data_IF_872047098927
#
_entry.id   IF_872047098927
#
_cell.length_a   1.000
_cell.length_b   1.000
_cell.length_c   1.000
_cell.angle_alpha   90.00
_cell.angle_beta   90.00
_cell.angle_gamma   90.00
#
_symmetry.space_group_name_H-M   'P 1'
#
loop_
_entity.id
_entity.type
_entity.pdbx_description
1 polymer ?
#
# COMPACT_ATOMS: atom_id res chain seq x y z
N UNK A 1 -27.25 -9.97 10.44
CA UNK A 1 -26.15 -9.85 9.55
C UNK A 1 -26.14 -8.58 9.24
N UNK A 2 -24.98 -8.01 10.05
CA UNK A 2 -25.21 -6.08 9.62
C UNK A 2 -24.63 -6.57 7.82
N UNK A 3 -25.58 -5.82 6.91
CA UNK A 3 -25.56 -4.86 5.65
C UNK A 3 -24.08 -4.51 5.50
N UNK A 4 -22.99 -5.13 4.66
CA UNK A 4 -21.52 -4.49 4.22
C UNK A 4 -21.71 -2.72 3.38
N UNK A 5 -21.07 -2.11 4.35
CA UNK A 5 -21.62 -0.60 4.33
C UNK A 5 -21.20 -0.82 2.68
N UNK A 6 -21.67 -0.36 1.94
CA UNK A 6 -21.74 0.63 0.09
C UNK A 6 -20.42 0.87 -0.12
N UNK A 7 -20.15 -0.22 -1.10
CA UNK A 7 -18.93 -0.28 -1.55
C UNK A 7 -18.27 0.75 -2.74
N UNK A 8 -17.44 1.50 -2.81
CA UNK A 8 -16.97 2.47 -3.44
C UNK A 8 -15.97 1.73 -4.39
N UNK A 9 -16.43 1.52 -5.83
CA UNK A 9 -15.23 1.11 -6.10
C UNK A 9 -13.77 1.54 -6.16
N UNK A 10 -12.29 1.02 -6.64
CA UNK A 10 -11.51 1.64 -6.77
C UNK A 10 -11.22 1.91 -8.15
N UNK A 11 -10.54 3.39 -7.86
CA UNK A 11 -10.27 4.44 -9.35
C UNK A 11 -9.37 5.08 -8.63
N UNK A 12 -8.52 5.62 -10.36
CA UNK A 12 -7.36 6.28 -10.32
C UNK A 12 -7.09 7.47 -9.65
N UNK A 13 -6.32 7.81 -8.59
CA UNK A 13 -6.14 9.40 -8.47
C UNK A 13 -6.18 10.60 -9.14
N UNK A 14 -6.46 11.54 -9.13
CA UNK A 14 -5.85 12.79 -10.17
C UNK A 14 -4.54 12.54 -10.48
N UNK A 15 -4.28 12.40 -11.68
CA UNK A 15 -2.44 12.25 -12.08
C UNK A 15 -1.78 13.50 -11.39
N UNK A 16 -2.62 14.95 -11.56
CA UNK A 16 -1.76 15.91 -10.87
C UNK A 16 -1.71 16.06 -9.20
N UNK A 17 -1.98 15.32 -8.74
CA UNK A 17 -2.23 14.93 -6.97
C UNK A 17 -0.74 15.13 -6.68
N UNK A 18 -0.41 16.05 -5.32
CA UNK A 18 1.26 15.73 -5.27
C UNK A 18 1.28 14.81 -4.40
N UNK A 19 2.42 14.02 -4.17
CA UNK A 19 2.78 12.94 -3.18
C UNK A 19 4.38 13.28 -2.86
N UNK A 20 4.82 13.68 -1.59
CA UNK A 20 5.96 13.50 -1.49
C UNK A 20 6.99 12.35 -0.91
N UNK A 21 7.99 12.29 -1.57
CA UNK A 21 8.96 11.45 -1.45
C UNK A 21 9.41 11.53 -0.10
N UNK A 22 9.95 10.12 0.59
CA UNK A 22 10.64 10.26 2.05
C UNK A 22 12.22 9.65 1.32
N UNK A 23 12.93 10.34 1.85
CA UNK A 23 14.67 10.31 1.95
C UNK A 23 14.78 9.06 3.40
N UNK A 24 15.94 8.13 2.95
CA UNK A 24 16.55 7.38 4.48
C UNK A 24 16.57 8.50 5.60
N UNK A 25 16.33 8.20 6.82
CA UNK A 25 16.06 8.98 7.69
C UNK A 25 14.78 9.95 8.35
N UNK A 26 13.54 9.44 7.66
CA UNK A 26 12.33 9.68 7.59
C UNK A 26 12.28 11.11 6.41
N UNK A 27 13.11 11.65 6.12
CA UNK A 27 13.00 13.16 5.75
C UNK A 27 12.26 13.35 4.49
N UNK A 28 10.84 13.91 4.42
CA UNK A 28 10.03 14.40 3.52
C UNK A 28 10.42 15.43 2.48
N UNK A 29 10.43 15.55 1.26
CA UNK A 29 10.70 16.02 0.27
C UNK A 29 10.27 17.63 0.08
N UNK A 30 10.35 18.58 0.11
CA UNK A 30 9.74 19.64 -0.43
C UNK A 30 9.53 20.37 -0.88
N UNK A 31 9.45 19.30 -2.12
CA UNK A 31 8.88 19.38 -3.58
C UNK A 31 7.59 18.39 -3.85
N UNK A 32 6.27 18.14 -3.87
CA UNK A 32 5.48 17.23 -4.49
C UNK A 32 6.11 16.89 -5.95
N UNK A 33 5.58 15.49 -5.87
CA UNK A 33 6.00 14.50 -7.26
C UNK A 33 4.18 14.14 -7.83
N UNK A 34 4.08 15.17 -8.90
CA UNK A 34 2.91 14.57 -9.21
C UNK A 34 2.19 12.77 -9.37
N UNK A 35 1.43 12.64 -9.21
CA UNK A 35 1.09 10.84 -8.65
C UNK A 35 1.38 10.34 -10.62
N UNK A 36 1.27 11.24 -11.30
CA UNK A 36 1.57 10.54 -13.06
C UNK A 36 3.00 9.93 -13.08
N UNK A 37 3.61 10.46 -12.69
CA UNK A 37 5.30 10.22 -12.26
C UNK A 37 5.44 8.91 -11.50
N UNK A 38 4.95 8.18 -11.37
CA UNK A 38 5.06 6.94 -10.33
C UNK A 38 4.76 5.80 -11.27
N UNK A 39 4.19 6.17 -12.31
CA UNK A 39 3.51 4.72 -13.26
C UNK A 39 4.07 4.91 -14.43
N UNK A 40 4.73 6.03 -15.07
CA UNK A 40 5.69 6.19 -16.50
C UNK A 40 5.73 5.18 -16.85
N UNK A 41 6.52 4.07 -16.13
CA UNK A 41 7.03 2.36 -16.61
C UNK A 41 6.10 1.40 -15.84
N UNK A 42 4.84 2.06 -15.47
CA UNK A 42 3.97 1.12 -14.78
C UNK A 42 4.16 1.40 -13.37
N UNK A 43 3.42 0.94 -12.60
CA UNK A 43 3.37 0.49 -10.92
C UNK A 43 2.63 -0.53 -10.10
N UNK A 44 3.39 -1.00 -9.51
CA UNK A 44 2.89 -1.41 -8.17
C UNK A 44 2.82 -0.51 -7.14
N UNK A 45 1.39 -0.08 -6.17
CA UNK A 45 1.17 1.10 -5.17
C UNK A 45 1.06 0.60 -4.19
N UNK A 46 1.69 0.51 -3.42
CA UNK A 46 0.95 -0.16 -1.76
C UNK A 46 0.63 0.99 -0.87
N UNK A 47 -0.85 0.84 -0.64
CA UNK A 47 -1.51 2.31 0.36
C UNK A 47 -1.06 1.27 1.54
N UNK A 48 -0.50 1.89 2.34
CA UNK A 48 -0.16 1.79 3.53
C UNK A 48 -0.50 2.80 4.41
N UNK A 49 -1.65 2.59 5.45
CA UNK A 49 -2.22 3.15 6.50
C UNK A 49 -1.72 3.83 7.52
N UNK A 50 -0.38 2.81 7.88
CA UNK A 50 0.80 3.32 9.19
C UNK A 50 1.99 2.55 8.87
N UNK A 51 3.29 3.08 8.81
CA UNK A 51 4.03 2.07 8.43
C UNK A 51 4.54 1.57 10.02
N UNK A 52 4.29 1.95 11.14
CA UNK A 52 4.64 1.09 12.44
C UNK A 52 3.74 -0.35 12.27
N UNK A 53 2.61 -0.49 11.68
CA UNK A 53 1.89 -1.37 11.61
C UNK A 53 2.25 -2.61 11.13
N UNK A 54 2.19 -3.90 12.05
CA UNK A 54 2.73 -5.40 12.00
C UNK A 54 1.74 -5.89 10.31
N UNK A 55 0.48 -5.46 10.67
CA UNK A 55 -0.40 -5.86 9.52
C UNK A 55 -0.10 -5.05 7.90
N UNK A 56 0.50 -3.95 8.25
CA UNK A 56 0.73 -3.18 6.98
C UNK A 56 1.89 -3.70 6.57
N UNK A 57 3.37 -3.58 7.45
CA UNK A 57 4.39 -4.05 6.87
C UNK A 57 4.65 -5.72 6.26
N UNK A 58 3.91 -6.29 7.00
CA UNK A 58 3.39 -8.24 6.58
C UNK A 58 2.53 -7.86 4.89
N UNK A 59 2.18 -7.16 4.77
CA UNK A 59 1.50 -6.98 3.62
C UNK A 59 2.48 -6.39 2.15
N UNK A 60 2.65 -5.43 3.04
CA UNK A 60 4.02 -4.36 1.77
C UNK A 60 5.16 -5.78 2.00
N UNK A 61 5.55 -6.66 2.14
CA UNK A 61 6.48 -7.36 2.16
C UNK A 61 5.75 -8.64 0.86
N UNK A 62 4.44 -8.96 1.33
CA UNK A 62 4.05 -10.29 0.57
C UNK A 62 3.72 -9.42 -0.62
N UNK A 63 3.57 -8.01 -0.83
CA UNK A 63 3.12 -7.21 -2.56
C UNK A 63 4.52 -7.28 -3.13
N UNK A 64 5.56 -6.76 -1.90
CA UNK A 64 7.16 -7.01 -2.63
C UNK A 64 7.58 -7.98 -3.23
N UNK A 65 7.36 -9.44 -2.52
CA UNK A 65 7.99 -10.62 -2.68
C UNK A 65 6.80 -10.93 -4.09
N UNK A 66 5.93 -10.97 -4.27
CA UNK A 66 4.51 -10.98 -5.16
C UNK A 66 5.57 -9.95 -6.83
N UNK A 67 5.86 -8.56 -6.60
CA UNK A 67 6.48 -7.84 -7.49
C UNK A 67 7.52 -8.87 -8.10
N UNK A 68 8.51 -8.62 -6.97
CA UNK A 68 9.67 -9.57 -7.23
C UNK A 68 10.05 -11.15 -8.16
N UNK A 69 8.94 -11.87 -7.99
CA UNK A 69 8.59 -12.70 -8.45
C UNK A 69 8.80 -12.42 -10.20
N UNK A 70 7.51 -11.46 -10.69
CA UNK A 70 7.54 -11.02 -11.74
C UNK A 70 8.66 -10.73 -12.29
N UNK A 71 9.02 -9.80 -12.00
CA UNK A 71 10.53 -9.11 -12.22
C UNK A 71 11.80 -9.91 -12.74
N UNK A 72 12.16 -10.71 -11.39
CA UNK A 72 12.83 -12.02 -11.91
C UNK A 72 12.51 -13.11 -13.05
N UNK A 73 11.39 -13.44 -13.36
CA UNK A 73 10.67 -13.77 -14.24
C UNK A 73 10.81 -13.80 -15.89
N UNK A 74 10.97 -12.29 -16.28
CA UNK A 74 10.71 -11.46 -17.28
C UNK A 74 11.98 -10.58 -17.54
N UNK A 75 12.82 -10.15 -16.53
CA UNK A 75 13.92 -9.69 -17.13
C UNK A 75 14.38 -8.75 -18.34
N UNK A 76 13.49 -7.96 -18.02
CA UNK A 76 13.24 -6.84 -19.28
C UNK A 76 13.71 -5.12 -18.86
N UNK A 77 13.98 -4.15 -19.69
CA UNK A 77 14.29 -2.85 -19.31
C UNK A 77 12.90 -1.97 -19.28
N UNK A 78 12.68 -1.23 -18.32
CA UNK A 78 11.25 -0.53 -18.39
C UNK A 78 10.21 -1.04 -17.06
N UNK A 79 11.28 -1.26 -16.32
CA UNK A 79 10.36 -2.27 -15.15
C UNK A 79 9.51 -1.08 -14.38
N UNK A 80 7.96 -1.79 -13.83
CA UNK A 80 7.07 -1.06 -13.26
C UNK A 80 7.54 -0.46 -11.81
N UNK A 81 7.34 0.23 -11.54
CA UNK A 81 7.48 0.77 -10.27
C UNK A 81 7.21 0.12 -8.59
N UNK A 82 7.85 -0.08 -7.86
CA UNK A 82 7.26 -0.66 -6.66
C UNK A 82 7.20 0.50 -5.63
N UNK A 83 6.03 1.18 -5.93
CA UNK A 83 5.88 2.19 -4.76
C UNK A 83 5.07 1.95 -3.21
N UNK A 84 5.50 2.55 -2.46
CA UNK A 84 4.55 2.66 -1.12
C UNK A 84 3.66 4.17 -0.84
N UNK A 85 2.45 4.30 -0.66
CA UNK A 85 2.21 5.38 -0.33
C UNK A 85 1.57 5.60 0.87
N UNK A 86 2.40 6.24 2.07
CA UNK A 86 2.09 6.46 3.65
C UNK A 86 1.39 7.74 3.69
N UNK A 87 0.15 7.55 4.87
CA UNK A 87 -0.86 8.76 5.16
C UNK A 87 0.47 9.30 6.12
N UNK A 88 1.72 9.23 6.33
CA UNK A 88 2.72 10.32 7.34
C UNK A 88 3.95 9.54 7.40
N UNK A 89 4.94 10.02 7.36
CA UNK A 89 6.47 9.19 7.53
C UNK A 89 6.73 8.52 9.15
N UNK A 90 6.13 9.38 9.70
CA UNK A 90 5.62 9.15 11.56
C UNK A 90 7.06 8.72 12.39
N UNK A 91 7.35 9.98 13.62
CA UNK A 91 8.58 9.84 13.92
C UNK A 91 8.22 9.03 15.52
N UNK A 92 9.36 8.15 15.50
CA UNK A 92 9.10 8.15 17.44
C UNK A 92 9.60 8.47 18.31
N UNK A 93 9.54 8.47 19.38
CA UNK A 93 9.50 9.52 20.92
C UNK A 93 11.38 9.80 20.86
N UNK A 94 12.03 8.75 20.62
CA UNK A 94 13.27 8.79 20.41
C UNK A 94 13.72 9.44 19.33
N UNK A 95 13.16 9.76 18.14
CA UNK A 95 13.36 10.17 16.94
C UNK A 95 13.45 9.38 16.12
N UNK A 96 13.51 8.48 15.93
CA UNK A 96 13.61 6.66 15.05
C UNK A 96 12.38 6.92 13.80
N UNK A 97 12.61 6.86 12.73
CA UNK A 97 11.98 7.14 11.59
C UNK A 97 10.73 5.40 11.23
N UNK A 98 9.79 5.85 11.61
CA UNK A 98 8.79 4.23 11.23
C UNK A 98 9.21 4.14 9.88
N UNK A 99 8.86 4.59 8.70
CA UNK A 99 9.52 4.71 7.33
C UNK A 99 10.67 4.26 7.22
N UNK A 100 12.01 4.09 7.70
CA UNK A 100 12.91 3.46 8.07
C UNK A 100 12.53 2.04 8.22
N UNK A 101 12.04 1.80 9.86
CA UNK A 101 12.28 0.58 10.19
C UNK A 101 10.86 -0.46 8.91
N UNK A 102 9.98 1.02 8.32
CA UNK A 102 9.16 0.28 7.46
C UNK A 102 9.73 -0.57 6.16
N UNK A 103 11.32 0.30 5.61
CA UNK A 103 11.97 -0.13 4.69
C UNK A 103 12.94 -1.46 5.03
N UNK A 104 12.54 -2.48 5.76
CA UNK A 104 13.44 -3.67 6.27
C UNK A 104 12.49 -4.67 5.71
N UNK A 105 11.10 -4.22 5.20
CA UNK A 105 9.70 -5.04 4.79
C UNK A 105 9.60 -4.57 3.46
N UNK A 106 9.79 -3.37 3.17
CA UNK A 106 9.77 -2.67 1.52
C UNK A 106 10.76 -2.00 0.57
N UNK A 107 11.34 -2.90 -0.07
CA UNK A 107 12.39 -2.05 -1.30
C UNK A 107 12.18 -0.89 -2.01
N UNK A 108 10.66 -1.03 -2.17
CA UNK A 108 10.04 0.45 -3.16
C UNK A 108 10.80 2.05 -2.65
N UNK A 109 10.40 2.39 -3.53
CA UNK A 109 10.27 4.12 -3.44
C UNK A 109 9.02 4.72 -2.66
N UNK A 110 9.10 5.16 -1.36
CA UNK A 110 8.18 5.72 -0.14
C UNK A 110 7.44 6.72 -0.45
N UNK A 111 6.30 7.60 -0.27
CA UNK A 111 6.52 8.77 -0.17
C UNK A 111 5.09 9.02 0.61
N UNK A 112 4.74 10.01 1.37
CA UNK A 112 3.84 10.50 1.37
C UNK A 112 2.57 11.31 1.01
N UNK A 113 1.20 10.76 1.12
CA UNK A 113 0.01 11.64 0.67
C UNK A 113 -0.70 12.61 1.66
N UNK A 114 -0.50 13.58 1.89
CA UNK A 114 -1.12 14.23 2.92
C UNK A 114 -2.16 14.23 2.86
N UNK A 115 -2.70 14.12 1.64
CA UNK A 115 -4.48 14.67 1.14
C UNK A 115 -5.21 13.41 1.25
N UNK A 116 -4.69 12.23 1.22
CA UNK A 116 -5.06 11.23 1.23
C UNK A 116 -5.80 10.59 0.12
N UNK A 117 -5.51 10.80 -0.92
CA UNK A 117 -5.77 10.82 -2.38
C UNK A 117 -5.63 9.34 -2.79
N UNK A 118 -5.14 8.80 -2.38
CA UNK A 118 -4.73 7.24 -2.59
C UNK A 118 -5.67 5.98 -1.44
N UNK A 119 -6.10 6.94 -0.20
CA UNK A 119 -7.40 6.51 0.42
C UNK A 119 -8.34 6.38 -0.39
N UNK A 120 -8.65 7.74 -0.57
CA UNK A 120 -10.08 7.77 -1.42
C UNK A 120 -10.34 7.02 -2.66
N UNK A 121 -9.06 7.28 -3.38
CA UNK A 121 -9.50 6.34 -4.19
C UNK A 121 -9.99 4.92 -3.95
N UNK A 122 -9.50 4.40 -3.27
CA UNK A 122 -9.36 3.06 -2.42
C UNK A 122 -10.73 2.95 -1.58
N UNK A 123 -11.30 4.36 -2.04
CA UNK A 123 -13.11 4.13 -1.79
C UNK A 123 -13.36 5.06 -0.56
N UNK A 124 -12.02 4.94 0.64
CA UNK A 124 -11.96 6.19 1.51
C UNK A 124 -12.15 5.23 3.17
N UNK A 125 -12.32 3.71 2.90
CA UNK A 125 -12.88 2.95 3.29
C UNK A 125 -12.19 3.09 5.17
N UNK A 126 -13.24 2.81 6.11
CA UNK A 126 -12.28 2.75 7.42
C UNK A 126 -12.74 1.32 8.07
N UNK A 127 -11.82 1.34 9.31
CA UNK A 127 -12.40 -0.03 10.56
C UNK A 127 -13.54 -0.24 10.65
N UNK A 128 -14.62 0.51 10.71
CA UNK A 128 -15.74 0.91 11.25
C UNK A 128 -16.35 -0.13 9.58
N UNK A 129 -15.99 0.05 8.70
CA UNK A 129 -17.02 -0.46 7.49
C UNK A 129 -16.92 -2.15 7.16
N UNK A 130 -17.12 -2.55 8.25
CA UNK A 130 -17.19 -3.73 7.97
C UNK A 130 -16.35 -4.82 8.32
N UNK A 131 -15.69 -4.66 9.79
CA UNK A 131 -14.09 -5.45 10.39
C UNK A 131 -14.81 -7.06 10.42
N UNK A 132 -16.08 -6.83 11.18
CA UNK A 132 -16.69 -8.49 11.11
C UNK A 132 -17.83 -9.02 10.05
N UNK A 133 -17.22 -8.33 8.70
CA UNK A 133 -17.60 -9.33 7.34
C UNK A 133 -16.60 -10.56 7.14
N UNK A 134 -17.25 -11.34 6.51
CA UNK A 134 -16.51 -12.60 6.40
C UNK A 134 -15.51 -12.08 5.30
N UNK A 135 -15.25 -11.05 4.35
CA UNK A 135 -14.36 -10.55 3.98
C UNK A 135 -13.34 -10.52 4.49
N UNK A 136 -13.28 -8.97 5.74
CA UNK A 136 -12.52 -8.71 6.41
C UNK A 136 -11.83 -10.19 7.47
N UNK A 137 -12.56 -11.01 7.75
CA UNK A 137 -11.82 -11.98 8.14
C UNK A 137 -11.72 -12.67 7.48
N UNK A 138 -11.34 -13.17 5.86
CA UNK A 138 -10.65 -13.86 5.04
C UNK A 138 -9.08 -12.93 4.59
N UNK A 139 -9.64 -11.95 4.76
CA UNK A 139 -8.11 -10.63 4.54
C UNK A 139 -7.29 -11.14 6.08
N UNK A 140 -7.80 -10.66 6.96
CA UNK A 140 -7.26 -10.71 8.55
C UNK A 140 -6.01 -12.27 8.66
N UNK A 141 -6.79 -13.16 8.06
CA UNK A 141 -6.56 -14.85 8.36
C UNK A 141 -5.27 -14.54 7.40
N UNK A 142 -5.09 -14.13 6.16
CA UNK A 142 -4.63 -14.25 4.72
C UNK A 142 -2.91 -13.56 5.55
N UNK A 143 -3.34 -12.23 6.49
CA UNK A 143 -2.55 -11.71 7.48
C UNK A 143 -1.81 -12.41 8.46
N UNK A 144 -2.01 -12.89 9.20
CA UNK A 144 -2.24 -13.75 10.25
C UNK A 144 -1.22 -14.43 9.22
N UNK A 145 -1.53 -15.08 8.64
CA UNK A 145 -0.79 -16.73 8.01
C UNK A 145 0.58 -16.22 7.33
N UNK A 146 0.80 -15.06 6.70
CA UNK A 146 1.85 -14.16 6.31
C UNK A 146 2.52 -13.48 7.64
N UNK A 147 2.22 -13.09 9.14
CA UNK A 147 3.19 -13.41 9.81
C UNK A 147 3.82 -13.74 10.66
N UNK A 148 3.13 -14.98 10.75
CA UNK A 148 3.77 -16.37 11.48
C UNK A 148 5.13 -16.67 10.25
N UNK A 149 5.01 -16.45 8.79
CA UNK A 149 6.08 -16.65 8.08
C UNK A 149 7.30 -15.89 8.39
N UNK A 150 7.49 -14.29 8.51
CA UNK A 150 7.65 -13.31 8.07
C UNK A 150 8.52 -12.94 9.22
N UNK A 151 7.73 -13.31 10.79
CA UNK A 151 8.24 -12.51 12.38
C UNK A 151 8.27 -11.16 11.55
N UNK A 152 7.22 -10.01 11.58
CA UNK A 152 7.11 -8.64 11.33
C UNK A 152 6.59 -8.34 12.80
N UNK A 153 7.41 -7.32 12.92
CA UNK A 153 7.53 -6.27 14.28
C UNK A 153 6.29 -5.58 13.69
N UNK A 154 5.90 -4.96 14.85
CA UNK A 154 4.56 -3.46 15.13
C UNK A 154 4.50 -2.88 16.32
N UNK A 155 4.36 -1.73 15.65
CA UNK A 155 4.00 -0.86 17.44
C UNK A 155 2.75 0.14 16.97
N UNK A 156 2.58 1.09 17.98
CA UNK A 156 1.65 1.98 17.75
C UNK A 156 1.89 3.39 17.73
N UNK A 157 2.95 3.65 16.99
CA UNK A 157 3.13 5.06 16.67
C UNK A 157 2.26 5.72 15.45
N UNK A 158 2.10 7.01 15.26
CA UNK A 158 1.67 7.31 13.89
C UNK A 158 0.40 7.65 14.95
N UNK A 159 -0.40 7.23 16.27
CA UNK A 159 -1.74 7.58 16.53
C UNK A 159 -2.88 6.23 16.13
N UNK A 160 -3.76 6.34 17.01
CA UNK A 160 -5.22 5.69 16.95
C UNK A 160 -5.76 6.22 15.48
N UNK A 161 -5.78 7.06 15.17
CA UNK A 161 -6.33 7.65 13.70
C UNK A 161 -6.02 7.38 12.65
N UNK A 162 -4.59 7.11 12.78
CA UNK A 162 -4.15 6.43 11.41
C UNK A 162 -4.18 4.97 11.36
N UNK A 163 -4.19 4.64 12.12
CA UNK A 163 -5.17 3.12 12.62
C UNK A 163 -6.58 2.87 12.10
N UNK A 164 -7.66 3.94 12.24
CA UNK A 164 -8.71 3.71 11.63
C UNK A 164 -8.67 3.72 10.10
N UNK A 165 -7.99 3.93 9.16
CA UNK A 165 -8.31 3.77 7.66
C UNK A 165 -7.66 2.53 7.25
N UNK A 166 -8.82 2.01 6.05
CA UNK A 166 -7.59 0.82 5.52
C UNK A 166 -7.19 1.01 4.11
N UNK A 167 -5.97 0.62 4.06
CA UNK A 167 -5.01 0.53 2.65
C UNK A 167 -5.36 -0.50 1.82
N UNK A 168 -4.83 -0.45 1.09
CA UNK A 168 -4.82 -1.89 -0.27
C UNK A 168 -3.72 -1.56 -1.08
N UNK A 169 -3.99 -2.23 -2.40
CA UNK A 169 -3.09 -1.37 -3.27
C UNK A 169 -3.59 -1.59 -4.84
N UNK A 170 -3.16 -1.03 -5.65
CA UNK A 170 -2.81 -0.92 -6.96
C UNK A 170 -2.07 -1.12 -8.31
N UNK A 171 -2.19 -1.62 -9.02
CA UNK A 171 -1.39 -1.97 -10.69
C UNK A 171 -1.69 -1.57 -11.28
N UNK A 172 -0.95 -0.20 -11.94
CA UNK A 172 -1.21 0.60 -12.86
C UNK A 172 -0.27 0.27 -13.83
N UNK A 173 -0.75 0.79 -15.21
CA UNK A 173 -0.15 1.08 -16.53
C UNK A 173 0.92 2.02 -16.58
N UNK A 174 1.10 2.43 -18.00
CA UNK A 174 2.29 3.53 -18.17
C UNK A 174 1.02 4.89 -18.59
N UNK A 175 0.05 4.73 -18.69
CA UNK A 175 -1.20 5.84 -19.31
C UNK A 175 -1.55 6.16 -17.81
N UNK A 176 -1.63 5.26 -16.84
CA UNK A 176 -2.37 5.54 -15.19
C UNK A 176 -3.60 4.84 -15.14
N UNK A 177 -3.91 3.75 -16.25
CA UNK A 177 -5.15 3.02 -16.09
C UNK A 177 -5.16 1.66 -15.14
N UNK A 178 -5.89 1.50 -13.97
CA UNK A 178 -5.75 1.09 -12.66
C UNK A 178 -5.96 -0.90 -13.69
N UNK A 179 -5.19 -1.72 -13.53
CA UNK A 179 -5.14 -2.66 -14.07
C UNK A 179 -5.73 -3.93 -13.05
N UNK A 180 -5.41 -3.86 -12.10
CA UNK A 180 -5.83 -4.21 -10.89
C UNK A 180 -5.94 -3.27 -9.31
N UNK A 181 -6.96 -3.71 -8.65
CA UNK A 181 -6.73 -3.10 -7.27
C UNK A 181 -7.50 -3.68 -6.37
N UNK A 182 -6.81 -3.80 -4.80
CA UNK A 182 -7.57 -4.81 -3.84
C UNK A 182 -7.81 -3.14 -2.95
N UNK A 183 -8.61 -3.16 -2.02
CA UNK A 183 -9.27 -2.92 -0.95
C UNK A 183 -9.08 -3.83 0.76
N UNK A 184 -7.92 -3.45 1.32
CA UNK A 184 -7.78 -3.89 2.48
C UNK A 184 -9.37 -4.41 3.23
N UNK A 185 -9.06 -5.96 3.92
CA UNK A 185 -10.69 -5.74 4.64
C UNK A 185 -11.95 -6.19 4.26
N UNK A 186 -11.98 -5.97 2.51
CA UNK A 186 -12.81 -6.80 1.68
C UNK A 186 -12.93 -8.10 1.25
N UNK A 187 -11.64 -8.97 1.10
CA UNK A 187 -11.31 -10.12 0.59
C UNK A 187 -10.18 -10.23 1.07
N UNK A 188 -9.67 -11.63 0.58
CA UNK A 188 -7.93 -12.03 0.61
C UNK A 188 -7.39 -11.18 -0.51
N UNK A 189 -6.25 -10.96 -0.80
CA UNK A 189 -5.63 -10.95 -1.41
C UNK A 189 -5.26 -11.58 -2.62
N UNK A 190 -5.61 -11.63 -4.09
CA UNK A 190 -5.50 -12.47 -4.99
C UNK A 190 -3.91 -12.04 -5.77
N UNK A 191 -3.20 -12.92 -5.42
CA UNK A 191 -1.66 -12.89 -5.55
C UNK A 191 -1.70 -13.22 -7.22
N UNK A 192 -2.72 -14.16 -7.77
CA UNK A 192 -2.32 -14.36 -9.23
C UNK A 192 -2.73 -13.44 -9.90
N UNK A 193 -4.25 -12.83 -9.87
CA UNK A 193 -4.88 -12.06 -10.47
C UNK A 193 -3.35 -10.33 -10.62
N UNK A 194 -3.16 -10.28 -9.03
CA UNK A 194 -2.30 -9.13 -9.17
C UNK A 194 -0.87 -9.24 -10.05
N UNK A 195 -0.33 -10.44 -10.36
CA UNK A 195 1.15 -11.19 -10.60
C UNK A 195 0.65 -10.89 -12.40
N UNK A 196 -0.59 -11.49 -12.62
CA UNK A 196 -0.93 -11.63 -14.44
C UNK A 196 -1.23 -9.69 -14.66
N UNK A 197 -1.81 -9.22 -13.66
CA UNK A 197 -1.53 -7.51 -14.07
C UNK A 197 -0.17 -6.82 -14.24
N UNK A 198 0.36 -7.12 -13.21
CA UNK A 198 1.80 -6.88 -13.25
C UNK A 198 2.83 -7.14 -14.29
N UNK A 199 2.12 -8.24 -14.95
CA UNK A 199 3.06 -9.08 -15.92
C UNK A 199 2.44 -8.41 -17.25
N UNK A 200 1.37 -7.40 -17.11
CA UNK A 200 1.14 -6.35 -18.60
C UNK A 200 1.23 -5.15 -18.81
N UNK A 201 2.35 -4.49 -17.56
CA UNK A 201 2.16 -3.25 -17.96
C UNK A 201 3.34 -2.50 -17.67
#
# INVERSE_FOLDING_TARGET
>A
MGEAAPTVPPKAPRATTSLYKVALGGTIAAQGTPVSELWKTGALVVVVRRPGCALCREQAYALSEAFQAVVASQGLPGMPRLVAVVRTSARGEDGSSEVDAFREYFQGDVYVDQFLAFFKALGDRQYTDGVFSQGAARWMLQRMAGMQRVQVSGNFVGGPDTALKFGGCFVFDRDGAVRFAHQEGRSSIDYEALRAALSKV
#
